data_IF_189209309961
#
_entry.id   IF_189209309961
#
_cell.length_a   1.000
_cell.length_b   1.000
_cell.length_c   1.000
_cell.angle_alpha   90.00
_cell.angle_beta   90.00
_cell.angle_gamma   90.00
#
_symmetry.space_group_name_H-M   'P 1'
#
loop_
_entity.id
_entity.type
_entity.pdbx_description
1 polymer ?
#
# COMPACT_ATOMS: atom_id res chain seq x y z
N UNK A 1 -28.16 -19.71 -13.50
CA UNK A 1 -27.52 -20.49 -12.23
C UNK A 1 -26.71 -19.30 -11.53
N UNK A 2 -27.26 -19.79 -9.86
CA UNK A 2 -26.68 -18.63 -9.00
C UNK A 2 -25.44 -18.73 -8.78
N UNK A 3 -24.28 -17.77 -8.59
CA UNK A 3 -22.89 -18.00 -8.51
C UNK A 3 -22.95 -18.60 -6.98
N UNK A 4 -22.12 -19.39 -6.59
CA UNK A 4 -22.04 -20.12 -5.53
C UNK A 4 -21.09 -19.58 -4.70
N UNK A 5 -20.78 -17.78 -4.67
CA UNK A 5 -20.08 -17.08 -4.15
C UNK A 5 -20.15 -15.41 -3.62
N UNK A 6 -21.51 -15.28 -4.46
CA UNK A 6 -22.09 -14.08 -4.02
C UNK A 6 -21.61 -12.40 -4.58
N UNK A 7 -20.66 -12.71 -4.95
CA UNK A 7 -19.55 -11.76 -5.80
C UNK A 7 -19.71 -12.16 -7.65
N UNK A 8 -20.03 -11.15 -8.16
CA UNK A 8 -20.11 -11.21 -9.46
C UNK A 8 -18.45 -11.68 -9.95
N UNK A 9 -18.18 -12.23 -11.16
CA UNK A 9 -16.84 -12.43 -11.96
C UNK A 9 -16.39 -10.90 -11.96
N UNK A 10 -17.03 -9.92 -12.38
CA UNK A 10 -16.59 -8.74 -12.22
C UNK A 10 -15.44 -8.01 -10.93
N UNK A 11 -16.55 -8.36 -9.69
CA UNK A 11 -16.10 -8.21 -8.45
C UNK A 11 -14.83 -8.91 -8.17
N UNK A 12 -14.41 -10.50 -8.68
CA UNK A 12 -13.23 -10.90 -8.07
C UNK A 12 -12.26 -10.54 -8.97
N UNK A 13 -12.83 -10.05 -10.90
CA UNK A 13 -11.49 -9.82 -11.58
C UNK A 13 -11.05 -8.20 -10.78
N UNK A 14 -11.90 -7.28 -10.30
CA UNK A 14 -10.95 -5.90 -9.43
C UNK A 14 -10.50 -6.62 -8.66
N UNK A 15 -10.92 -7.21 -7.66
CA UNK A 15 -10.62 -7.45 -6.37
C UNK A 15 -8.85 -7.90 -6.74
N UNK A 16 -8.72 -8.72 -7.84
CA UNK A 16 -7.42 -9.26 -8.06
C UNK A 16 -6.62 -8.33 -8.30
N UNK A 17 -6.92 -7.36 -9.46
CA UNK A 17 -6.43 -6.29 -10.21
C UNK A 17 -5.88 -5.11 -9.00
N UNK A 18 -6.85 -4.75 -7.80
CA UNK A 18 -6.69 -3.64 -6.63
C UNK A 18 -5.40 -4.53 -6.33
N UNK A 19 -5.43 -6.15 -5.31
CA UNK A 19 -4.72 -6.22 -5.21
C UNK A 19 -2.59 -6.63 -5.50
N UNK A 20 -3.08 -6.78 -7.44
CA UNK A 20 -2.11 -6.46 -7.62
C UNK A 20 -1.12 -5.11 -7.88
N UNK A 21 -1.89 -4.01 -7.63
CA UNK A 21 -1.97 -2.81 -7.59
C UNK A 21 -1.36 -2.57 -6.18
N UNK A 22 -1.46 -2.80 -5.23
CA UNK A 22 -0.94 -3.09 -3.97
C UNK A 22 0.48 -3.15 -3.82
N UNK A 23 0.92 -4.63 -4.78
CA UNK A 23 2.08 -5.04 -4.92
C UNK A 23 2.92 -3.65 -5.18
N UNK A 24 2.26 -3.07 -6.26
CA UNK A 24 2.99 -2.16 -7.08
C UNK A 24 3.21 -0.81 -6.18
N UNK A 25 2.48 -0.69 -5.32
CA UNK A 25 2.76 0.11 -4.57
C UNK A 25 3.97 0.41 -3.01
N UNK A 26 3.64 -1.19 -2.93
CA UNK A 26 4.42 -1.44 -2.04
C UNK A 26 5.86 -1.35 -2.70
N UNK A 27 6.04 -1.55 -3.48
CA UNK A 27 7.76 -1.39 -4.55
C UNK A 27 7.96 0.23 -5.12
N UNK A 28 6.70 1.29 -4.18
CA UNK A 28 7.23 2.79 -4.45
C UNK A 28 6.57 3.07 -5.53
N UNK A 29 5.74 2.58 -6.64
CA UNK A 29 5.31 2.97 -7.76
C UNK A 29 4.12 4.23 -7.07
N UNK A 30 3.92 5.16 -8.20
CA UNK A 30 2.90 6.16 -7.79
C UNK A 30 1.59 5.82 -8.09
N UNK A 31 0.54 6.15 -7.17
CA UNK A 31 -0.78 5.60 -7.29
C UNK A 31 -1.51 5.44 -8.89
N UNK A 32 -1.28 6.73 -9.83
CA UNK A 32 -2.18 6.84 -10.68
C UNK A 32 -1.37 5.74 -11.51
N UNK A 33 -0.04 5.85 -11.75
CA UNK A 33 0.49 4.95 -12.56
C UNK A 33 0.07 3.23 -12.26
N UNK A 34 0.13 2.94 -11.01
CA UNK A 34 -0.25 1.30 -10.40
C UNK A 34 -1.68 1.36 -10.82
N UNK A 35 -2.50 2.32 -10.68
CA UNK A 35 -3.78 2.25 -11.33
C UNK A 35 -4.51 1.83 -12.66
N UNK A 36 -3.13 2.31 -13.58
CA UNK A 36 -2.98 2.58 -15.17
C UNK A 36 -2.28 0.97 -15.43
N UNK A 37 -1.78 0.47 -15.03
CA UNK A 37 -0.75 -0.93 -14.99
C UNK A 37 -1.73 -1.99 -14.70
N UNK A 38 -2.85 -1.95 -13.51
CA UNK A 38 -3.65 -2.71 -13.17
C UNK A 38 -4.97 -2.41 -14.52
N UNK A 39 -4.86 -1.60 -15.29
CA UNK A 39 -6.36 -1.82 -16.56
C UNK A 39 -7.11 -0.58 -15.96
N UNK A 40 -6.59 0.02 -14.81
CA UNK A 40 -7.64 0.96 -14.88
C UNK A 40 -7.40 2.37 -15.78
N UNK A 41 -8.67 3.35 -16.09
CA UNK A 41 -8.69 4.14 -16.86
C UNK A 41 -9.16 5.43 -15.93
N UNK A 42 -9.37 5.52 -15.35
CA UNK A 42 -9.97 6.53 -14.35
C UNK A 42 -9.33 6.27 -12.74
N UNK A 43 -8.64 7.09 -12.26
CA UNK A 43 -7.90 6.79 -10.83
C UNK A 43 -8.66 6.73 -9.69
N UNK A 44 -10.14 7.28 -9.89
CA UNK A 44 -11.47 7.91 -9.14
C UNK A 44 -11.80 6.46 -8.55
N UNK A 45 -12.15 5.82 -9.91
CA UNK A 45 -12.64 4.40 -9.59
C UNK A 45 -11.83 3.23 -9.35
N UNK A 46 -10.29 3.31 -9.51
CA UNK A 46 -9.06 2.61 -8.56
C UNK A 46 -9.03 3.09 -7.23
N UNK A 47 -9.08 4.08 -7.05
CA UNK A 47 -9.28 4.57 -5.39
C UNK A 47 -10.59 4.16 -4.98
N UNK A 48 -11.35 4.10 -5.00
CA UNK A 48 -12.91 3.56 -4.60
C UNK A 48 -12.92 2.06 -4.10
N UNK A 49 -12.18 1.34 -5.30
CA UNK A 49 -12.28 -0.19 -5.27
C UNK A 49 -11.32 -0.43 -4.62
N UNK A 50 -9.78 -0.01 -4.47
CA UNK A 50 -8.70 0.00 -3.30
C UNK A 50 -9.44 0.31 -1.98
N UNK A 51 -10.15 1.17 -1.33
CA UNK A 51 -10.67 1.64 -0.30
C UNK A 51 -11.66 0.47 0.18
N UNK A 52 -12.25 0.04 -0.94
CA UNK A 52 -13.69 -1.08 -0.80
C UNK A 52 -12.76 -2.80 -0.46
N UNK A 53 -11.39 -2.55 -0.94
CA UNK A 53 -10.55 -3.88 -0.93
C UNK A 53 -9.93 -3.80 0.25
N UNK A 54 -9.37 -3.10 0.94
CA UNK A 54 -8.22 -2.49 2.08
C UNK A 54 -8.77 -1.62 2.98
N UNK A 55 -9.79 -1.36 2.91
CA UNK A 55 -9.79 0.02 4.03
C UNK A 55 -9.74 1.13 4.39
N UNK A 56 -8.57 1.47 3.38
CA UNK A 56 -7.70 2.71 3.62
C UNK A 56 -7.59 3.40 2.12
N UNK A 57 -6.72 4.18 1.60
CA UNK A 57 -6.40 5.25 0.07
C UNK A 57 -5.38 4.30 -0.08
N UNK A 58 -5.32 4.51 -1.32
CA UNK A 58 -3.91 3.72 -2.09
C UNK A 58 -2.44 4.38 -1.58
N UNK A 59 -2.74 6.09 -1.34
CA UNK A 59 -1.91 7.41 -1.24
C UNK A 59 -1.39 6.98 0.71
N UNK A 60 -2.70 6.35 0.90
CA UNK A 60 -2.03 6.08 2.87
C UNK A 60 -1.32 4.94 2.85
N UNK A 61 -1.65 3.68 1.78
CA UNK A 61 -1.26 2.31 1.74
C UNK A 61 0.00 2.34 1.19
N UNK A 62 0.86 3.49 0.23
CA UNK A 62 1.70 3.61 -0.25
C UNK A 62 2.81 4.23 0.86
N UNK A 63 2.34 5.45 1.69
CA UNK A 63 2.71 5.66 2.37
C UNK A 63 3.02 4.60 3.73
N UNK A 64 2.15 4.13 4.63
CA UNK A 64 2.61 3.24 5.94
C UNK A 64 3.13 2.45 5.02
N UNK A 65 3.90 1.85 3.89
CA UNK A 65 4.34 0.60 3.35
C UNK A 65 6.17 1.34 3.10
N UNK A 66 6.15 3.05 3.19
CA UNK A 66 7.29 3.46 3.16
C UNK A 66 7.68 3.57 4.65
N UNK A 67 7.19 4.08 5.23
CA UNK A 67 7.05 3.89 6.83
C UNK A 67 8.18 2.91 7.42
N UNK A 68 7.24 1.64 7.61
CA UNK A 68 7.86 0.51 7.53
C UNK A 68 9.41 0.20 7.21
N UNK A 69 9.79 0.64 6.52
CA UNK A 69 11.13 0.69 5.61
C UNK A 69 12.01 1.31 6.67
N UNK A 70 11.38 2.68 7.53
CA UNK A 70 12.31 3.35 8.14
C UNK A 70 12.69 2.83 9.66
N UNK A 71 11.46 2.08 10.36
CA UNK A 71 11.76 1.63 11.31
C UNK A 71 12.42 0.96 11.64
N UNK A 72 12.95 -0.75 10.42
CA UNK A 72 14.36 -1.21 10.45
C UNK A 72 15.54 -0.21 11.02
N UNK A 73 15.90 0.82 10.38
CA UNK A 73 16.48 1.75 10.90
C UNK A 73 17.17 2.79 11.57
N UNK A 74 15.65 2.92 12.53
CA UNK A 74 16.02 3.79 13.57
C UNK A 74 15.94 3.69 14.99
N UNK A 75 16.76 2.35 15.62
CA UNK A 75 17.45 2.79 16.63
C UNK A 75 18.20 3.38 16.40
N UNK A 76 18.63 4.80 16.86
CA UNK A 76 19.73 5.61 17.10
C UNK A 76 20.25 4.78 18.44
N UNK A 77 21.42 4.57 17.94
CA UNK A 77 22.21 3.89 18.59
C UNK A 77 22.12 4.76 19.91
N UNK A 78 21.86 3.33 21.66
CA UNK A 78 21.90 4.71 22.56
C UNK A 78 23.46 5.97 22.56
N UNK A 79 22.80 7.00 22.62
CA UNK A 79 23.66 8.31 22.62
C UNK A 79 24.94 7.09 23.24
N UNK A 80 26.09 7.58 23.21
CA UNK A 80 27.42 7.38 23.89
C UNK A 80 27.37 8.17 24.94
N UNK A 81 27.46 7.27 26.07
CA UNK A 81 27.46 8.04 27.28
C UNK A 81 28.41 9.04 27.35
N UNK A 82 27.27 9.90 27.69
CA UNK A 82 28.52 11.21 28.43
C UNK A 82 29.64 10.92 29.31
N UNK A 83 30.55 10.91 28.00
CA UNK A 83 32.32 10.47 29.27
C UNK A 83 32.14 11.29 30.52
N UNK A 84 32.14 10.79 31.61
CA UNK A 84 32.12 11.32 32.86
C UNK A 84 33.33 12.59 33.04
N UNK A 85 34.44 11.96 32.02
CA UNK A 85 35.73 12.77 32.01
C UNK A 85 36.42 13.70 31.37
N UNK A 86 35.57 14.45 30.93
CA UNK A 86 35.94 15.76 29.88
C UNK A 86 35.74 17.25 31.38
N UNK A 87 37.06 17.19 32.16
CA UNK A 87 37.32 18.46 32.64
C UNK A 87 38.93 18.07 33.20
#
# INVERSE_FOLDING_TARGET
MVAITGKTPIEFIRTLKVKKAAIYLQKGMNVAQAAYEVGYNNPKNFTKHFKQVFGMLPSEYSQQMKEQKMDDFAKPDPDPDPDPNKS
#
